data_IF_253107986211
#
_entry.id   IF_253107986211
#
_cell.length_a   1.000
_cell.length_b   1.000
_cell.length_c   1.000
_cell.angle_alpha   90.00
_cell.angle_beta   90.00
_cell.angle_gamma   90.00
#
_symmetry.space_group_name_H-M   'P 1'
#
loop_
_entity.id
_entity.type
_entity.pdbx_description
1 polymer ?
#
# COMPACT_ATOMS: atom_id res chain seq x y z
N UNK A 1 -11.29 -12.05 1.56
CA UNK A 1 -10.20 -11.87 0.20
C UNK A 1 -8.86 -11.02 0.45
N UNK A 2 -7.74 -12.43 0.32
CA UNK A 2 -6.33 -11.18 0.61
C UNK A 2 -5.91 -10.66 -0.90
N UNK A 3 -5.48 -9.77 -1.32
CA UNK A 3 -5.18 -9.13 -2.49
C UNK A 3 -3.47 -8.61 -1.85
N UNK A 4 -2.08 -9.30 -2.25
CA UNK A 4 -0.54 -9.20 -2.16
C UNK A 4 -0.83 -7.94 -3.35
N UNK A 5 0.13 -6.74 -3.01
CA UNK A 5 0.67 -5.94 -3.67
C UNK A 5 1.86 -5.78 -3.59
N UNK A 6 2.99 -6.20 -2.76
CA UNK A 6 3.99 -6.20 -2.75
C UNK A 6 4.51 -7.72 -1.32
N UNK A 7 5.59 -7.78 -1.05
CA UNK A 7 6.12 -8.41 -0.28
C UNK A 7 5.80 -8.31 1.38
N UNK A 8 5.68 -6.97 1.39
CA UNK A 8 5.34 -6.17 2.70
C UNK A 8 3.74 -5.70 2.85
N UNK A 9 3.39 -5.08 2.04
CA UNK A 9 1.86 -5.17 1.87
C UNK A 9 0.70 -5.81 0.87
N UNK A 10 -0.09 -5.78 1.88
CA UNK A 10 -1.30 -6.19 1.25
C UNK A 10 -2.71 -5.68 1.28
N UNK A 11 -3.92 -6.01 0.80
CA UNK A 11 -4.86 -5.53 1.47
C UNK A 11 -6.43 -6.25 1.48
N UNK A 12 -6.43 -6.77 2.90
CA UNK A 12 -7.91 -7.74 3.45
C UNK A 12 -9.15 -7.04 2.76
N UNK A 13 -9.51 -7.72 2.00
CA UNK A 13 -11.23 -7.21 1.72
C UNK A 13 -11.76 -7.98 2.61
N UNK A 14 -13.09 -7.87 3.59
CA UNK A 14 -14.14 -8.23 3.74
C UNK A 14 -15.71 -7.35 3.19
N UNK A 15 -16.50 -8.27 3.55
CA UNK A 15 -17.94 -7.28 3.24
C UNK A 15 -18.05 -6.33 3.36
N UNK A 16 -17.50 -5.24 4.47
CA UNK A 16 -17.57 -3.70 4.72
C UNK A 16 -16.86 -2.73 4.19
N UNK A 17 -15.52 -4.18 4.42
CA UNK A 17 -14.32 -2.68 3.79
C UNK A 17 -12.86 -3.45 3.44
N UNK A 18 -11.96 -2.48 2.80
CA UNK A 18 -10.61 -2.83 2.17
C UNK A 18 -9.79 -2.40 3.50
N UNK A 19 -8.83 -3.37 4.07
CA UNK A 19 -8.15 -2.76 5.05
C UNK A 19 -6.62 -3.07 4.13
N UNK A 20 -6.21 -2.09 4.74
CA UNK A 20 -4.27 -2.29 4.02
C UNK A 20 -3.56 -2.07 5.42
N UNK A 21 -2.54 -3.19 5.02
CA UNK A 21 -1.99 -3.97 6.06
C UNK A 21 -0.61 -4.23 5.80
N UNK A 22 0.59 -3.85 6.69
CA UNK A 22 1.91 -4.15 6.91
C UNK A 22 2.30 -5.17 7.09
N UNK A 23 2.89 -6.20 6.97
CA UNK A 23 3.56 -7.65 7.16
C UNK A 23 4.96 -6.90 8.25
N UNK A 24 4.98 -7.30 9.30
CA UNK A 24 6.24 -6.98 10.13
C UNK A 24 7.46 -7.89 10.12
N UNK A 25 7.01 -9.08 9.20
CA UNK A 25 7.87 -10.17 9.33
C UNK A 25 7.97 -11.05 10.36
N UNK A 26 7.04 -10.47 11.50
CA UNK A 26 7.33 -11.09 12.73
C UNK A 26 6.15 -12.43 13.52
N UNK A 27 6.10 -13.32 14.11
CA UNK A 27 4.51 -14.09 14.39
C UNK A 27 4.66 -14.06 15.68
N UNK A 28 3.87 -14.06 16.72
CA UNK A 28 3.39 -14.15 17.83
C UNK A 28 3.50 -15.56 18.62
N UNK A 29 2.83 -15.52 19.48
CA UNK A 29 3.07 -16.38 20.02
C UNK A 29 2.45 -17.88 19.84
N UNK A 30 1.25 -17.94 19.30
CA UNK A 30 0.39 -18.69 18.82
C UNK A 30 0.68 -19.02 17.23
N UNK A 31 1.76 -18.63 16.42
CA UNK A 31 2.45 -18.96 15.15
C UNK A 31 1.56 -17.63 14.42
N UNK A 32 0.85 -16.85 14.47
CA UNK A 32 0.06 -15.85 13.55
C UNK A 32 0.80 -14.89 13.60
N UNK A 33 1.08 -14.13 11.84
CA UNK A 33 1.31 -13.19 11.38
C UNK A 33 1.34 -11.91 12.35
N UNK A 34 2.00 -11.03 13.11
CA UNK A 34 1.96 -10.05 13.68
C UNK A 34 1.33 -8.50 12.44
N UNK A 35 1.24 -8.15 11.79
CA UNK A 35 0.69 -6.93 11.21
C UNK A 35 0.58 -5.63 11.75
N UNK A 36 0.27 -4.31 11.23
CA UNK A 36 0.50 -3.13 11.45
C UNK A 36 -0.75 -2.95 10.15
N UNK A 37 -1.72 -2.51 10.70
CA UNK A 37 -2.89 -1.79 10.15
C UNK A 37 -2.74 -0.22 9.96
N UNK A 38 -2.95 -0.45 8.63
CA UNK A 38 -2.82 1.59 8.03
C UNK A 38 -4.22 2.22 8.08
N UNK A 39 -4.96 1.58 7.82
CA UNK A 39 -6.54 2.21 7.68
C UNK A 39 -7.61 0.99 7.23
N UNK A 40 -8.82 1.76 7.42
CA UNK A 40 -9.91 0.74 6.45
C UNK A 40 -10.63 1.61 6.08
N UNK A 41 -10.81 1.45 4.26
CA UNK A 41 -11.31 1.48 3.28
C UNK A 41 -12.42 1.31 2.25
N UNK A 42 -13.44 2.31 1.67
CA UNK A 42 -14.42 1.82 1.57
C UNK A 42 -14.14 1.18 -0.30
N UNK A 43 -13.16 1.35 -0.37
CA UNK A 43 -12.95 0.91 -1.74
C UNK A 43 -11.17 0.86 -1.70
N UNK A 44 -10.81 -0.49 -2.82
CA UNK A 44 -9.22 -0.54 -2.86
C UNK A 44 -8.44 0.76 -3.72
N UNK A 45 -8.93 1.31 -4.40
CA UNK A 45 -8.45 2.93 -5.20
C UNK A 45 -7.99 3.84 -3.46
N UNK A 46 -8.87 3.79 -2.59
CA UNK A 46 -8.49 4.36 -1.36
C UNK A 46 -7.29 3.80 -0.29
N UNK A 47 -7.32 3.17 -0.47
CA UNK A 47 -6.20 1.67 0.10
C UNK A 47 -4.97 2.03 -0.53
N UNK A 48 -4.85 1.68 -1.71
CA UNK A 48 -3.97 2.58 -2.74
C UNK A 48 -3.46 3.99 -2.70
N UNK A 49 -4.21 4.57 -2.72
CA UNK A 49 -3.44 6.42 -2.42
C UNK A 49 -3.17 6.47 -0.97
N UNK A 50 -3.52 5.73 0.54
CA UNK A 50 -3.19 5.89 1.12
C UNK A 50 -1.44 5.27 1.61
N UNK A 51 -1.59 4.12 0.90
CA UNK A 51 -0.30 3.33 0.45
C UNK A 51 1.31 4.15 -0.01
N UNK A 52 0.42 5.03 -1.28
CA UNK A 52 1.55 5.65 -1.70
C UNK A 52 2.02 6.96 -0.93
N UNK A 53 1.11 7.36 0.34
CA UNK A 53 1.39 8.50 1.19
C UNK A 53 2.47 7.75 1.90
N UNK A 54 2.36 6.33 2.02
CA UNK A 54 3.33 5.82 2.86
C UNK A 54 4.62 5.78 2.65
N UNK A 55 4.29 5.14 1.21
CA UNK A 55 5.94 5.11 0.36
C UNK A 55 6.45 6.17 0.21
N UNK A 56 5.88 7.48 -0.18
CA UNK A 56 6.43 8.79 -0.37
C UNK A 56 7.29 9.11 1.27
N UNK A 57 6.33 9.27 2.28
CA UNK A 57 6.86 9.32 3.74
C UNK A 57 8.29 8.42 4.16
N UNK A 58 8.29 7.31 3.63
CA UNK A 58 9.47 6.55 3.95
C UNK A 58 10.65 6.56 2.69
N UNK A 59 9.98 6.99 1.64
CA UNK A 59 11.25 7.43 0.42
C UNK A 59 11.57 9.07 0.76
N UNK A 60 11.48 9.80 1.64
CA UNK A 60 12.18 11.09 1.75
C UNK A 60 13.16 10.78 3.13
N UNK A 61 14.48 10.47 2.77
CA UNK A 61 15.69 10.23 3.83
C UNK A 61 15.72 12.02 4.48
N UNK A 62 15.91 12.03 5.75
CA UNK A 62 16.43 12.92 6.72
C UNK A 62 17.21 14.27 5.39
N UNK A 63 17.40 13.93 4.24
CA UNK A 63 18.42 14.70 3.08
C UNK A 63 16.50 15.48 2.68
N UNK A 64 17.54 16.92 2.54
CA UNK A 64 16.90 17.86 1.44
C UNK A 64 16.69 17.50 0.31
N UNK A 65 15.60 16.26 -0.66
CA UNK A 65 15.36 16.44 -2.09
C UNK A 65 14.77 17.53 -2.78
N UNK A 66 15.31 17.99 -3.53
CA UNK A 66 15.22 18.67 -4.75
C UNK A 66 13.67 18.48 -5.02
N UNK A 67 12.40 19.57 -4.69
CA UNK A 67 11.30 19.62 -5.21
C UNK A 67 11.08 18.88 -6.15
N UNK A 68 11.35 19.28 -7.27
CA UNK A 68 11.12 18.76 -8.73
C UNK A 68 11.14 17.48 -9.01
N UNK A 69 12.53 16.70 -8.05
CA UNK A 69 12.57 15.19 -8.06
C UNK A 69 11.58 14.26 -7.32
N UNK A 70 10.70 15.07 -6.40
CA UNK A 70 10.11 14.60 -5.34
C UNK A 70 8.69 14.40 -6.15
N UNK A 71 8.32 15.33 -6.83
CA UNK A 71 7.05 15.77 -7.51
C UNK A 71 7.04 14.39 -8.87
N UNK A 72 8.55 14.33 -9.46
CA UNK A 72 8.62 13.07 -10.50
C UNK A 72 8.17 11.80 -9.86
N UNK A 73 8.85 11.58 -8.42
CA UNK A 73 8.64 10.40 -8.24
C UNK A 73 7.29 10.29 -7.83
N UNK A 74 6.74 11.25 -6.92
CA UNK A 74 5.63 10.81 -6.82
C UNK A 74 4.07 10.76 -7.93
N UNK A 75 4.84 11.56 -9.20
CA UNK A 75 4.09 10.52 -10.81
C UNK A 75 4.34 9.14 -10.94
N UNK A 76 5.45 8.90 -10.96
CA UNK A 76 5.70 7.54 -10.80
C UNK A 76 4.56 6.71 -9.84
N UNK A 77 4.82 6.81 -8.78
CA UNK A 77 4.24 6.20 -7.63
C UNK A 77 2.54 5.93 -8.31
N UNK A 78 2.12 7.27 -8.86
CA UNK A 78 0.51 7.19 -9.32
C UNK A 78 0.78 6.19 -10.22
N UNK A 79 1.14 6.40 -11.60
CA UNK A 79 1.21 5.37 -12.89
C UNK A 79 1.21 3.89 -11.80
N UNK A 80 2.48 3.65 -11.21
CA UNK A 80 2.53 2.02 -11.11
C UNK A 80 1.50 1.71 -10.35
N UNK A 81 0.76 2.49 -9.19
CA UNK A 81 -0.95 1.80 -8.73
C UNK A 81 -1.72 1.96 -9.86
N UNK A 82 -2.05 2.98 -10.50
CA UNK A 82 -3.04 2.68 -11.72
C UNK A 82 -2.58 1.54 -12.96
N UNK A 83 -1.69 1.33 -13.22
CA UNK A 83 -1.56 -0.03 -13.90
C UNK A 83 -1.13 -1.07 -12.95
N UNK A 84 -1.33 -1.60 -11.71
CA UNK A 84 -1.62 -2.11 -10.70
C UNK A 84 -3.34 -2.57 -10.78
N UNK A 85 -3.88 -1.42 -10.61
CA UNK A 85 -5.41 -1.62 -10.77
C UNK A 85 -5.84 -1.95 -11.60
N UNK A 86 -5.65 -1.49 -12.67
CA UNK A 86 -6.12 -1.57 -14.18
C UNK A 86 -5.95 -3.85 -14.40
N UNK A 87 -4.58 -3.75 -13.73
CA UNK A 87 -4.49 -5.24 -14.17
C UNK A 87 -5.21 -6.05 -13.40
N UNK A 88 -6.13 -5.75 -12.06
CA UNK A 88 -7.19 -6.40 -11.17
C UNK A 88 -8.71 -6.28 -11.89
N UNK A 89 -9.02 -4.91 -12.97
CA UNK A 89 -10.29 -4.67 -13.63
C UNK A 89 -10.27 -5.81 -14.96
N UNK A 90 -9.13 -6.51 -15.19
CA UNK A 90 -9.07 -7.26 -16.25
C UNK A 90 -9.58 -8.59 -15.41
N UNK A 91 -9.58 -9.09 -14.32
CA UNK A 91 -10.17 -10.63 -13.87
C UNK A 91 -10.91 -10.48 -12.89
N UNK A 92 -11.88 -9.26 -13.38
CA UNK A 92 -13.56 -10.16 -13.24
C UNK A 92 -14.30 -10.01 -14.81
#
# INVERSE_FOLDING_TARGET
MKIDIDSVFFVDRDDFCYTLKESTGKVDKDGNEITKTHGYFKNLSSAMMKLRVIRASKSVPGEAIPLALYIEQLRKQTEDIKKFMQGLEVEE
#
